data_IF_093199015083
#
_entry.id   IF_093199015083
#
_cell.length_a   1.000
_cell.length_b   1.000
_cell.length_c   1.000
_cell.angle_alpha   90.00
_cell.angle_beta   90.00
_cell.angle_gamma   90.00
#
_symmetry.space_group_name_H-M   'P 1'
#
loop_
_entity.id
_entity.type
_entity.pdbx_description
1 polymer ?
#
# COMPACT_ATOMS: atom_id res chain seq x y z
N UNK A 1 60.36 3.17 -2.08
CA UNK A 1 59.44 2.81 -2.02
C UNK A 1 58.99 1.72 -1.20
N UNK A 2 58.39 1.43 -0.19
CA UNK A 2 58.27 0.42 0.53
C UNK A 2 57.45 -0.17 -0.29
N UNK A 3 57.72 -1.85 -0.31
CA UNK A 3 56.95 -3.02 -1.33
C UNK A 3 55.79 -2.76 -0.51
N UNK A 4 54.35 -3.13 -0.99
CA UNK A 4 52.81 -3.19 -0.81
C UNK A 4 52.89 -5.00 -0.14
N UNK A 5 52.47 -4.93 0.87
CA UNK A 5 52.22 -6.21 1.54
C UNK A 5 51.03 -6.74 0.70
N UNK A 6 51.65 -8.10 0.49
CA UNK A 6 50.49 -9.29 -0.12
C UNK A 6 49.49 -9.20 -0.02
N UNK A 7 49.06 -9.27 1.59
CA UNK A 7 47.69 -9.21 2.58
C UNK A 7 46.76 -7.70 1.86
N UNK A 8 47.31 -6.64 1.98
CA UNK A 8 47.00 -5.00 1.36
C UNK A 8 45.84 -5.29 -0.04
N UNK A 9 46.88 -5.78 -0.92
CA UNK A 9 46.15 -6.20 -1.93
C UNK A 9 45.05 -7.22 -2.17
N UNK A 10 45.30 -8.46 -0.96
CA UNK A 10 44.31 -9.04 -1.12
C UNK A 10 42.68 -8.58 -0.59
N UNK A 11 43.07 -7.87 0.54
CA UNK A 11 41.82 -6.94 1.12
C UNK A 11 41.11 -5.97 0.17
N UNK A 12 41.93 -5.27 -0.61
CA UNK A 12 41.82 -4.55 -1.79
C UNK A 12 40.86 -5.02 -2.86
N UNK A 13 40.93 -6.25 -3.42
CA UNK A 13 40.63 -7.02 -4.51
C UNK A 13 39.37 -7.57 -3.34
N UNK A 14 39.40 -8.13 -2.50
CA UNK A 14 38.11 -9.10 -1.36
C UNK A 14 37.20 -7.51 -1.21
N UNK A 15 37.51 -6.47 -0.95
CA UNK A 15 36.75 -5.32 -0.85
C UNK A 15 35.85 -4.78 -2.31
N UNK A 16 36.85 -4.45 -3.21
CA UNK A 16 36.04 -4.38 -4.14
C UNK A 16 35.21 -5.59 -5.01
N UNK A 17 35.70 -6.57 -4.98
CA UNK A 17 34.98 -7.67 -5.03
C UNK A 17 33.32 -7.79 -4.27
N UNK A 18 33.41 -7.43 -2.94
CA UNK A 18 32.54 -7.38 -2.70
C UNK A 18 30.91 -5.95 -2.79
N UNK A 19 32.42 -4.94 -3.24
CA UNK A 19 31.55 -3.59 -3.71
C UNK A 19 30.70 -3.84 -5.27
N UNK A 20 31.46 -5.00 -5.69
CA UNK A 20 31.28 -5.25 -7.26
C UNK A 20 29.70 -5.89 -7.02
N UNK A 21 29.61 -6.91 -6.30
CA UNK A 21 28.44 -7.78 -6.16
C UNK A 21 27.77 -7.29 -5.43
N UNK A 22 27.46 -6.23 -4.44
CA UNK A 22 26.15 -5.57 -3.87
C UNK A 22 25.88 -4.58 -5.22
N UNK A 23 26.49 -4.19 -6.24
CA UNK A 23 26.28 -3.46 -7.57
C UNK A 23 25.49 -3.96 -8.24
N UNK A 24 25.92 -5.86 -8.56
CA UNK A 24 25.71 -6.32 -9.17
C UNK A 24 24.11 -6.94 -8.67
N UNK A 25 23.90 -7.09 -7.38
CA UNK A 25 22.61 -7.70 -6.69
C UNK A 25 21.65 -6.53 -6.89
N UNK A 26 21.71 -5.82 -7.29
CA UNK A 26 20.59 -4.20 -7.34
C UNK A 26 19.49 -4.67 -8.56
N UNK A 27 18.70 -5.90 -7.81
CA UNK A 27 17.79 -5.88 -9.13
C UNK A 27 16.87 -4.68 -9.27
N UNK A 28 16.95 -3.99 -10.57
CA UNK A 28 15.75 -3.31 -11.28
C UNK A 28 14.42 -3.66 -10.20
N UNK A 29 13.60 -2.57 -10.08
CA UNK A 29 12.11 -2.51 -9.55
C UNK A 29 11.51 -3.12 -10.53
N UNK A 30 10.69 -3.83 -10.60
CA UNK A 30 10.05 -4.67 -11.02
C UNK A 30 9.00 -3.50 -11.47
N UNK A 31 8.61 -3.79 -12.95
CA UNK A 31 7.15 -2.88 -13.54
C UNK A 31 6.39 -4.09 -14.49
N UNK A 32 5.08 -4.47 -14.05
CA UNK A 32 4.36 -5.27 -14.78
C UNK A 32 3.53 -4.53 -15.45
N UNK A 33 3.68 -4.16 -17.01
CA UNK A 33 3.01 -3.52 -17.84
C UNK A 33 1.67 -4.65 -18.56
N UNK A 34 0.53 -4.32 -18.43
CA UNK A 34 -0.39 -4.95 -18.67
C UNK A 34 -1.60 -4.34 -19.55
N UNK A 35 -2.30 -4.77 -20.71
CA UNK A 35 -3.15 -4.44 -21.45
C UNK A 35 -4.88 -4.63 -21.18
N UNK A 36 -5.51 -4.02 -21.31
CA UNK A 36 -6.91 -4.23 -20.60
C UNK A 36 -7.74 -2.80 -21.26
N UNK A 37 -8.41 -2.53 -22.23
CA UNK A 37 -8.74 -1.69 -22.81
C UNK A 37 -9.75 -1.06 -22.54
N UNK A 38 -9.78 0.50 -21.82
CA UNK A 38 -10.70 1.33 -21.03
C UNK A 38 -10.60 0.57 -19.51
N UNK A 39 -10.23 -0.16 -19.08
CA UNK A 39 -10.43 -0.74 -17.39
C UNK A 39 -10.12 0.40 -16.72
N UNK A 40 -9.13 1.31 -16.64
CA UNK A 40 -9.06 2.55 -15.75
C UNK A 40 -9.18 1.89 -13.91
N UNK A 41 -7.83 0.58 -14.23
CA UNK A 41 -8.54 -0.17 -12.74
C UNK A 41 -8.18 1.04 -11.15
N UNK A 42 -9.05 0.67 -10.07
CA UNK A 42 -8.87 1.72 -8.77
C UNK A 42 -8.42 0.50 -7.98
N UNK A 43 -8.78 -0.52 -7.66
CA UNK A 43 -8.62 -1.45 -6.27
C UNK A 43 -7.40 -2.65 -7.27
N UNK A 44 -6.45 -3.29 -6.10
CA UNK A 44 -5.61 -3.81 -6.19
C UNK A 44 -5.35 -4.65 -5.15
N UNK A 45 -5.33 -6.38 -5.25
CA UNK A 45 -5.00 -7.14 -4.35
C UNK A 45 -4.25 -8.21 -4.95
N UNK A 46 -3.47 -8.71 -4.22
CA UNK A 46 -2.57 -9.69 -4.27
C UNK A 46 -2.93 -11.30 -4.15
N UNK A 47 -3.19 -12.16 -4.97
CA UNK A 47 -3.86 -14.14 -4.74
C UNK A 47 -2.27 -14.40 -4.77
N UNK A 48 -2.43 -14.69 -3.24
CA UNK A 48 -1.02 -15.71 -3.04
C UNK A 48 -1.28 -17.24 -3.67
N UNK A 49 -2.48 -17.25 -3.69
CA UNK A 49 -3.02 -18.89 -3.89
C UNK A 49 -2.73 -19.22 -5.67
N UNK A 50 -2.85 -18.26 -6.21
CA UNK A 50 -2.84 -18.37 -7.69
C UNK A 50 -1.41 -17.65 -8.79
N UNK A 51 -0.77 -16.82 -7.75
CA UNK A 51 -0.01 -16.28 -7.49
C UNK A 51 0.14 -14.91 -9.07
N UNK A 52 -0.62 -13.76 -8.58
CA UNK A 52 -1.52 -12.97 -9.56
C UNK A 52 -1.80 -12.07 -9.00
N UNK A 53 -1.80 -10.88 -9.41
CA UNK A 53 -2.84 -9.60 -9.13
C UNK A 53 -3.80 -9.89 -9.49
N UNK A 54 -5.12 -9.50 -8.71
CA UNK A 54 -6.48 -8.62 -9.34
C UNK A 54 -6.60 -7.83 -8.68
N UNK A 55 -7.29 -6.82 -10.18
CA UNK A 55 -7.67 -5.61 -10.05
C UNK A 55 -8.98 -5.02 -10.87
N UNK A 56 -9.86 -3.91 -9.91
CA UNK A 56 -11.02 -3.82 -10.09
C UNK A 56 -11.05 -2.72 -11.47
N UNK A 57 -12.60 -1.95 -11.70
CA UNK A 57 -12.63 -1.23 -13.09
C UNK A 57 -13.56 -0.22 -12.87
N UNK A 58 -12.83 0.94 -13.33
CA UNK A 58 -13.89 2.00 -13.19
C UNK A 58 -15.02 1.96 -14.41
N UNK A 59 -15.32 1.17 -14.91
CA UNK A 59 -15.99 1.35 -16.01
C UNK A 59 -16.86 0.08 -16.81
N UNK A 60 -16.32 -1.32 -16.19
CA UNK A 60 -16.36 -2.57 -16.47
C UNK A 60 -17.28 -3.37 -15.31
N UNK A 61 -18.09 -4.44 -15.05
CA UNK A 61 -18.37 -4.85 -14.56
C UNK A 61 -17.50 -5.94 -14.19
N UNK A 62 -16.24 -5.94 -14.63
CA UNK A 62 -15.16 -7.13 -14.58
C UNK A 62 -13.79 -6.79 -13.75
N UNK A 63 -13.24 -7.99 -12.80
CA UNK A 63 -12.35 -7.99 -11.79
C UNK A 63 -10.93 -8.86 -12.76
N UNK A 64 -9.93 -8.52 -13.73
CA UNK A 64 -9.01 -8.84 -14.40
C UNK A 64 -7.56 -9.18 -13.71
N UNK A 65 -7.24 -10.73 -13.48
CA UNK A 65 -5.87 -10.41 -13.09
C UNK A 65 -4.81 -10.53 -14.14
N UNK A 66 -3.98 -10.16 -13.00
CA UNK A 66 -2.32 -9.78 -13.77
C UNK A 66 -1.20 -10.82 -13.42
N UNK A 67 -0.98 -11.14 -13.88
CA UNK A 67 0.35 -12.11 -13.91
C UNK A 67 1.59 -11.15 -13.32
N UNK A 68 2.66 -11.75 -12.76
CA UNK A 68 3.94 -11.34 -12.85
C UNK A 68 4.50 -10.80 -14.14
N UNK A 69 4.24 -11.34 -15.33
CA UNK A 69 4.87 -11.05 -16.83
C UNK A 69 3.77 -10.15 -17.30
N UNK A 70 2.71 -9.76 -16.87
CA UNK A 70 2.14 -8.55 -17.42
C UNK A 70 0.56 -8.99 -18.15
N UNK A 71 0.66 -10.81 -17.88
CA UNK A 71 -0.69 -10.70 -18.99
C UNK A 71 -1.75 -11.10 -18.34
N UNK A 72 -2.86 -10.36 -18.99
CA UNK A 72 -4.31 -9.87 -18.08
C UNK A 72 -5.38 -10.84 -18.21
N UNK A 73 -6.28 -10.96 -17.83
CA UNK A 73 -7.36 -12.20 -18.23
C UNK A 73 -8.36 -11.50 -17.75
N UNK A 74 -10.11 -11.71 -18.13
CA UNK A 74 -10.46 -11.58 -17.50
C UNK A 74 -11.21 -12.81 -16.37
N UNK A 75 -10.74 -12.81 -15.35
CA UNK A 75 -11.12 -13.45 -14.18
C UNK A 75 -12.40 -13.58 -13.80
N UNK A 76 -12.91 -12.41 -13.74
CA UNK A 76 -14.34 -12.79 -13.26
C UNK A 76 -15.17 -11.46 -14.22
N UNK A 77 -16.54 -11.99 -14.94
CA UNK A 77 -17.07 -11.17 -15.80
C UNK A 77 -18.53 -11.25 -14.87
N UNK A 78 -19.09 -10.24 -14.26
CA UNK A 78 -20.65 -10.61 -13.08
C UNK A 78 -21.44 -9.32 -13.95
N UNK A 79 -22.64 -10.43 -14.92
CA UNK A 79 -23.47 -9.65 -16.01
C UNK A 79 -24.92 -9.49 -14.90
N UNK A 80 -25.02 -9.86 -13.56
CA UNK A 80 -26.03 -9.16 -12.97
C UNK A 80 -25.64 -7.94 -11.58
N UNK A 81 -24.47 -7.76 -12.31
CA UNK A 81 -23.75 -6.30 -12.05
C UNK A 81 -24.77 -4.99 -13.06
N UNK A 82 -25.09 -3.87 -12.94
CA UNK A 82 -25.93 -2.99 -13.62
C UNK A 82 -24.74 -2.60 -14.33
N UNK A 83 -25.02 -2.36 -15.66
CA UNK A 83 -23.52 -1.83 -16.31
C UNK A 83 -22.92 -0.47 -16.06
N UNK A 84 -21.74 -0.36 -16.63
CA UNK A 84 -21.09 0.89 -16.39
C UNK A 84 -20.84 1.48 -14.52
N UNK A 85 -20.93 0.19 -13.47
CA UNK A 85 -20.55 0.23 -12.09
C UNK A 85 -19.36 0.29 -12.00
N UNK A 86 -18.37 1.03 -11.20
CA UNK A 86 -17.13 1.09 -11.23
C UNK A 86 -16.84 -0.21 -10.31
N UNK A 87 -16.26 -0.72 -9.80
CA UNK A 87 -15.37 -2.00 -8.86
C UNK A 87 -14.48 -1.39 -8.50
N UNK A 88 -14.44 -0.68 -7.56
CA UNK A 88 -13.24 -0.02 -6.85
C UNK A 88 -12.71 -0.72 -5.96
N UNK A 89 -12.90 -0.93 -4.26
CA UNK A 89 -11.57 -1.52 -3.34
C UNK A 89 -12.03 -3.18 -3.39
N UNK A 90 -10.73 -3.80 -2.91
CA UNK A 90 -11.12 -5.11 -3.18
C UNK A 90 -10.18 -5.65 -1.73
N UNK A 91 -10.80 -6.90 -1.43
CA UNK A 91 -9.88 -8.13 -0.19
C UNK A 91 -10.29 -9.16 -0.59
N UNK A 92 -8.36 -9.33 -0.32
CA UNK A 92 -8.93 -11.48 -0.20
C UNK A 92 -9.32 -11.72 0.85
N UNK A 93 -10.34 -12.33 1.77
CA UNK A 93 -10.55 -13.09 2.26
C UNK A 93 -9.91 -14.33 2.34
N UNK A 94 -8.64 -14.67 2.62
CA UNK A 94 -7.94 -16.22 2.22
C UNK A 94 -8.67 -16.97 3.46
N UNK A 95 -8.90 -16.47 4.33
CA UNK A 95 -9.84 -18.06 5.37
C UNK A 95 -10.94 -18.27 4.61
N UNK A 96 -11.31 -17.50 3.98
CA UNK A 96 -13.03 -18.22 3.79
C UNK A 96 -12.85 -18.45 2.10
N UNK A 97 -11.55 -18.51 1.55
CA UNK A 97 -11.78 -18.52 -0.08
C UNK A 97 -12.06 -17.51 -0.76
N UNK A 98 -12.19 -16.14 -0.76
CA UNK A 98 -13.42 -15.43 -1.02
C UNK A 98 -12.78 -13.79 -1.61
N UNK A 99 -12.79 -13.35 -2.65
CA UNK A 99 -12.35 -12.33 -3.27
C UNK A 99 -13.71 -11.13 -2.92
N UNK A 100 -13.51 -9.89 -2.06
CA UNK A 100 -14.87 -9.24 -1.89
C UNK A 100 -14.51 -7.71 -2.75
N UNK A 101 -15.52 -7.29 -3.65
CA UNK A 101 -15.63 -6.67 -4.30
C UNK A 101 -16.28 -5.11 -4.16
N UNK A 102 -16.01 -3.70 -3.55
CA UNK A 102 -16.71 -2.65 -3.27
C UNK A 102 -17.55 -2.26 -4.84
N UNK A 103 -18.85 -2.11 -5.00
CA UNK A 103 -19.57 -1.87 -7.00
C UNK A 103 -20.36 -0.63 -5.87
N UNK A 104 -19.97 0.21 -6.72
CA UNK A 104 -20.48 1.36 -6.90
C UNK A 104 -20.87 2.09 -8.24
N UNK A 105 -22.07 2.93 -8.25
CA UNK A 105 -22.79 3.55 -9.54
C UNK A 105 -22.49 5.14 -9.38
N UNK A 106 -21.88 5.61 -9.99
CA UNK A 106 -21.47 7.28 -10.03
C UNK A 106 -23.29 7.72 -10.95
N UNK A 107 -23.53 8.34 -10.96
CA UNK A 107 -24.47 9.60 -11.65
C UNK A 107 -23.67 9.39 -12.60
N UNK A 108 -24.72 9.55 -13.99
CA UNK A 108 -26.24 9.73 -13.73
C UNK A 108 -26.89 8.45 -13.57
N UNK A 109 -26.42 7.21 -13.37
CA UNK A 109 -27.17 6.13 -13.10
C UNK A 109 -27.47 6.04 -12.22
N UNK A 110 -28.85 5.24 -11.64
CA UNK A 110 -29.31 4.88 -10.37
C UNK A 110 -28.28 4.35 -9.12
N UNK A 111 -28.68 5.10 -8.19
CA UNK A 111 -27.73 4.42 -6.96
C UNK A 111 -27.55 2.80 -6.88
N UNK A 112 -26.56 2.73 -6.47
CA UNK A 112 -26.57 1.51 -6.23
C UNK A 112 -24.59 0.94 -5.37
N UNK A 113 -25.07 0.43 -4.15
CA UNK A 113 -23.78 0.43 -3.83
C UNK A 113 -24.39 -1.25 -2.93
N UNK A 114 -22.87 -2.24 -2.95
CA UNK A 114 -23.14 -3.07 -3.39
C UNK A 114 -21.53 -3.84 -2.69
N UNK A 115 -21.85 -5.04 -1.59
CA UNK A 115 -20.48 -5.83 -1.52
C UNK A 115 -20.73 -6.92 -2.29
N UNK A 116 -19.76 -7.14 -3.78
CA UNK A 116 -20.07 -8.34 -3.99
C UNK A 116 -18.87 -9.38 -3.67
N UNK A 117 -19.26 -10.78 -3.21
CA UNK A 117 -18.16 -11.80 -2.34
C UNK A 117 -17.93 -12.82 -4.02
N UNK A 118 -16.81 -13.40 -3.86
CA UNK A 118 -16.96 -14.19 -5.27
C UNK A 118 -15.87 -15.60 -4.73
N UNK A 119 -16.33 -16.54 -4.94
CA UNK A 119 -15.01 -17.70 -4.37
C UNK A 119 -14.34 -17.57 -5.59
N UNK A 120 -13.15 -17.66 -4.76
CA UNK A 120 -11.34 -17.51 -5.54
C UNK A 120 -11.15 -18.42 -6.65
N UNK A 121 -12.01 -20.11 -6.35
CA UNK A 121 -11.64 -21.07 -6.82
C UNK A 121 -12.63 -21.19 -8.32
N UNK A 122 -13.74 -21.12 -7.78
CA UNK A 122 -14.32 -21.50 -8.74
C UNK A 122 -15.04 -19.89 -9.96
N UNK A 123 -14.66 -18.65 -9.05
CA UNK A 123 -14.89 -17.87 -9.86
C UNK A 123 -16.24 -16.93 -9.92
N UNK A 124 -17.25 -18.28 -9.19
CA UNK A 124 -18.28 -17.97 -8.87
C UNK A 124 -19.19 -17.28 -7.78
N UNK A 125 -19.59 -15.90 -8.06
CA UNK A 125 -20.67 -14.92 -7.22
C UNK A 125 -21.05 -15.76 -5.93
N UNK A 126 -20.77 -15.63 -4.62
CA UNK A 126 -21.00 -16.28 -3.37
C UNK A 126 -22.51 -15.62 -3.23
N UNK A 127 -22.48 -14.12 -3.03
CA UNK A 127 -23.35 -13.73 -2.39
C UNK A 127 -23.14 -11.46 -3.27
N UNK A 128 -24.67 -11.07 -3.45
CA UNK A 128 -24.38 -9.82 -3.80
C UNK A 128 -25.54 -8.59 -2.41
N UNK A 129 -24.45 -7.70 -1.93
CA UNK A 129 -25.17 -7.52 -0.23
C UNK A 129 -25.24 -6.02 -1.00
N UNK A 130 -26.43 -5.33 -0.42
CA UNK A 130 -26.81 -4.22 -1.06
C UNK A 130 -26.06 -3.96 0.54
N UNK A 131 -25.48 -2.31 0.14
CA UNK A 131 -25.18 -1.18 1.31
C UNK A 131 -26.43 -0.68 1.97
N UNK A 132 -26.46 -0.20 3.00
CA UNK A 132 -27.75 0.61 3.45
C UNK A 132 -27.69 2.12 2.91
N UNK A 133 -28.71 2.82 2.32
CA UNK A 133 -28.42 4.19 2.67
C UNK A 133 -28.21 4.81 4.09
N UNK A 134 -27.81 5.62 4.38
CA UNK A 134 -27.73 6.92 5.44
C UNK A 134 -28.83 7.81 5.45
N UNK A 135 -29.79 7.78 4.84
CA UNK A 135 -31.04 8.66 4.81
C UNK A 135 -30.45 10.32 4.40
N UNK A 136 -29.01 10.32 3.77
CA UNK A 136 -28.77 11.86 3.89
C UNK A 136 -28.96 12.60 2.23
N UNK A 137 -28.96 13.45 1.69
CA UNK A 137 -29.23 13.97 0.57
C UNK A 137 -27.70 13.42 -0.19
N UNK A 138 -26.70 13.09 0.03
CA UNK A 138 -25.34 12.88 -0.29
C UNK A 138 -25.99 11.46 -1.05
N UNK A 139 -25.21 10.90 -2.11
CA UNK A 139 -24.88 9.76 -2.81
C UNK A 139 -24.24 8.82 -2.52
N UNK A 140 -24.14 7.71 -1.43
CA UNK A 140 -23.22 7.21 -1.07
C UNK A 140 -22.26 6.32 -1.58
N UNK A 141 -20.74 6.18 -1.44
CA UNK A 141 -19.76 6.01 -2.50
C UNK A 141 -18.99 4.83 -1.42
N UNK A 142 -19.70 3.49 -2.27
CA UNK A 142 -18.89 2.06 -1.25
C UNK A 142 -17.42 2.14 -2.06
N UNK A 143 -16.40 2.24 -1.26
CA UNK A 143 -14.88 2.21 -1.59
C UNK A 143 -14.18 1.50 -1.40
N UNK A 144 -12.90 1.85 0.21
CA UNK A 144 -12.40 0.57 0.22
C UNK A 144 -12.75 -0.58 1.18
N UNK A 145 -12.30 -1.50 1.02
CA UNK A 145 -12.65 -3.16 1.91
C UNK A 145 -11.36 -3.00 3.03
N UNK A 146 -11.55 -3.74 3.95
CA UNK A 146 -11.02 -4.73 4.82
C UNK A 146 -11.90 -5.61 5.24
N UNK A 147 -10.88 -6.75 5.68
CA UNK A 147 -11.70 -7.99 6.04
C UNK A 147 -10.87 -8.38 7.57
N UNK A 148 -11.95 -9.02 8.77
CA UNK A 148 -11.67 -10.00 9.52
C UNK A 148 -11.62 -10.84 9.85
N UNK A 149 -10.67 -11.24 10.49
CA UNK A 149 -10.48 -13.16 10.54
C UNK A 149 -11.75 -14.06 10.81
N UNK A 150 -12.81 -12.99 11.39
CA UNK A 150 -14.01 -14.04 11.75
C UNK A 150 -14.90 -13.99 9.70
N UNK A 151 -14.29 -13.34 9.00
CA UNK A 151 -15.22 -13.24 8.10
C UNK A 151 -16.05 -11.98 7.95
N UNK A 152 -16.37 -11.51 8.64
CA UNK A 152 -17.00 -10.02 8.14
C UNK A 152 -16.22 -8.74 7.93
N UNK A 153 -16.84 -8.06 6.57
CA UNK A 153 -16.00 -6.98 5.75
C UNK A 153 -16.69 -5.81 6.39
N UNK A 154 -16.05 -4.62 6.14
CA UNK A 154 -16.14 -3.29 6.03
C UNK A 154 -15.73 -2.46 5.19
N UNK A 155 -16.69 -1.86 4.67
CA UNK A 155 -16.75 -1.15 3.69
C UNK A 155 -16.42 0.30 3.81
N UNK A 156 -15.76 1.39 3.51
CA UNK A 156 -15.69 2.86 3.82
C UNK A 156 -16.89 3.42 2.63
N UNK A 157 -17.29 4.35 3.11
CA UNK A 157 -18.07 5.27 2.21
C UNK A 157 -17.61 6.80 2.19
N UNK A 158 -16.82 6.77 1.09
CA UNK A 158 -16.10 8.00 0.45
C UNK A 158 -17.17 9.44 0.50
N UNK A 159 -17.99 9.25 -0.06
CA UNK A 159 -18.96 10.61 0.49
C UNK A 159 -19.44 11.10 1.66
N UNK A 160 -19.88 9.96 2.30
CA UNK A 160 -20.75 10.74 3.59
C UNK A 160 -19.69 10.32 4.87
N UNK A 161 -18.38 9.35 4.74
CA UNK A 161 -17.53 9.41 6.02
C UNK A 161 -18.13 8.21 7.26
N UNK A 162 -18.18 7.62 6.72
CA UNK A 162 -18.95 6.41 7.35
C UNK A 162 -18.15 4.59 6.99
N UNK A 163 -18.27 3.89 7.66
CA UNK A 163 -18.18 2.16 7.71
C UNK A 163 -19.69 1.70 7.57
N UNK A 164 -19.55 0.57 6.55
CA UNK A 164 -20.42 -0.25 6.89
C UNK A 164 -19.97 -1.69 7.12
N UNK A 165 -21.09 -2.61 8.29
CA UNK A 165 -20.15 -3.81 7.78
C UNK A 165 -21.24 -4.89 7.41
N UNK A 166 -20.44 -5.81 6.78
CA UNK A 166 -20.78 -6.88 6.05
C UNK A 166 -20.58 -8.17 7.08
N UNK A 167 -21.26 -8.56 7.60
CA UNK A 167 -21.48 -9.57 8.90
C UNK A 167 -20.94 -11.24 7.84
N UNK A 168 -20.53 -12.27 8.46
CA UNK A 168 -19.73 -13.15 7.34
C UNK A 168 -21.54 -14.39 7.09
N UNK A 169 -22.82 -13.60 7.27
CA UNK A 169 -24.20 -14.09 6.63
C UNK A 169 -24.36 -13.22 5.97
N UNK A 170 -23.90 -12.23 5.17
CA UNK A 170 -23.88 -11.64 4.24
C UNK A 170 -25.15 -10.10 4.88
N UNK A 171 -25.38 -10.15 6.45
CA UNK A 171 -26.01 -9.08 6.68
C UNK A 171 -25.49 -7.83 6.58
N UNK A 172 -25.90 -6.80 6.06
CA UNK A 172 -25.25 -5.24 5.75
C UNK A 172 -26.03 -4.05 6.68
N UNK A 173 -24.98 -3.58 7.83
CA UNK A 173 -25.27 -1.86 8.55
C UNK A 173 -24.14 -1.00 8.50
N UNK A 174 -24.79 -0.35 8.64
CA UNK A 174 -23.99 1.03 9.50
C UNK A 174 -23.37 0.64 10.41
N UNK A 175 -21.95 0.71 10.57
CA UNK A 175 -20.88 0.06 11.60
C UNK A 175 -20.46 1.62 12.59
N UNK A 176 -19.63 2.36 11.58
CA UNK A 176 -19.00 3.58 12.38
C UNK A 176 -19.34 4.81 11.48
N UNK A 177 -20.13 5.47 12.20
CA UNK A 177 -20.25 6.65 12.11
C UNK A 177 -19.77 7.63 13.21
N UNK A 178 -18.40 8.20 13.30
CA UNK A 178 -17.92 9.05 14.35
C UNK A 178 -18.07 10.52 13.88
N UNK A 179 -18.12 11.54 14.67
CA UNK A 179 -18.01 12.55 14.36
C UNK A 179 -16.09 13.42 13.99
N UNK A 180 -15.27 12.14 14.49
CA UNK A 180 -14.13 12.72 14.40
C UNK A 180 -13.67 12.91 12.79
N UNK A 181 -14.41 12.06 11.95
CA UNK A 181 -14.44 11.93 10.11
C UNK A 181 -14.81 13.35 9.96
N UNK A 182 -15.28 14.23 10.59
CA UNK A 182 -16.00 15.29 10.07
C UNK A 182 -15.16 16.68 10.56
N UNK A 183 -14.40 16.05 11.67
CA UNK A 183 -13.62 17.47 12.40
C UNK A 183 -12.25 17.76 12.11
N UNK A 184 -11.91 18.26 10.92
CA UNK A 184 -10.64 18.09 10.74
C UNK A 184 -11.48 18.72 8.96
N UNK A 185 -10.20 20.38 8.69
CA UNK A 185 -10.45 20.60 7.67
C UNK A 185 -10.25 19.83 6.55
N UNK A 186 -11.42 20.19 5.54
CA UNK A 186 -11.13 19.64 3.91
C UNK A 186 -9.77 20.44 3.10
N UNK A 187 -8.85 20.10 2.18
CA UNK A 187 -8.16 20.05 1.50
C UNK A 187 -8.62 20.85 0.72
N UNK A 188 -9.29 22.23 0.38
CA UNK A 188 -9.95 22.63 -0.59
C UNK A 188 -8.92 22.72 -2.19
N UNK A 189 -9.62 22.51 -3.24
CA UNK A 189 -9.06 22.31 -5.06
C UNK A 189 -8.29 21.23 -5.34
N UNK A 190 -8.63 20.31 -4.54
CA UNK A 190 -7.93 19.15 -4.72
C UNK A 190 -8.41 18.11 -5.75
N UNK A 191 -8.00 17.12 -6.39
CA UNK A 191 -8.75 16.19 -6.80
C UNK A 191 -9.86 15.49 -5.94
N UNK A 192 -9.04 15.00 -5.14
CA UNK A 192 -9.55 14.73 -4.15
C UNK A 192 -10.17 15.09 -2.61
N UNK A 193 -10.66 15.96 -2.94
CA UNK A 193 -11.57 17.43 -1.83
C UNK A 193 -12.95 16.39 -1.69
N UNK A 194 -13.59 16.08 -2.38
CA UNK A 194 -14.72 15.27 -2.10
C UNK A 194 -14.84 14.19 -1.91
N UNK A 195 -13.51 13.19 -1.72
CA UNK A 195 -13.26 12.35 -0.98
C UNK A 195 -13.15 11.83 0.24
N UNK A 196 -13.53 11.43 1.47
CA UNK A 196 -13.46 11.21 2.73
C UNK A 196 -13.10 9.80 3.27
N UNK A 197 -13.63 8.85 3.94
CA UNK A 197 -12.83 7.91 3.91
C UNK A 197 -12.74 6.88 2.83
N UNK A 198 -11.69 6.42 2.96
CA UNK A 198 -10.82 5.75 1.50
C UNK A 198 -10.45 3.94 1.74
N UNK A 199 -9.32 3.91 1.92
CA UNK A 199 -8.48 2.30 2.17
C UNK A 199 -8.71 2.23 3.39
N UNK A 200 -8.76 1.03 3.54
CA UNK A 200 -8.88 0.23 4.93
C UNK A 200 -8.02 -0.89 4.99
N UNK A 201 -7.52 -1.17 6.10
CA UNK A 201 -6.78 -2.60 6.13
C UNK A 201 -7.59 -3.12 7.90
N UNK A 202 -7.51 -4.24 7.80
CA UNK A 202 -7.85 -5.01 9.25
C UNK A 202 -6.10 -5.34 10.01
N UNK A 203 -6.24 -4.65 11.16
CA UNK A 203 -5.22 -5.71 12.06
C UNK A 203 -5.60 -6.38 13.08
N UNK A 204 -4.65 -7.55 13.20
CA UNK A 204 -4.97 -8.89 14.04
C UNK A 204 -5.12 -8.73 15.56
N UNK A 205 -5.67 -7.33 15.84
CA UNK A 205 -5.37 -6.86 16.86
C UNK A 205 -6.86 -6.57 17.54
N UNK A 206 -8.30 -6.82 16.37
CA UNK A 206 -9.44 -6.24 16.62
C UNK A 206 -9.83 -5.08 16.22
N UNK A 207 -8.85 -4.47 15.20
CA UNK A 207 -9.37 -2.86 14.83
C UNK A 207 -8.86 -2.97 13.08
N UNK A 208 -9.42 -1.53 12.72
CA UNK A 208 -8.93 -1.09 11.50
C UNK A 208 -8.30 -0.01 11.51
N UNK A 209 -7.13 0.19 10.63
CA UNK A 209 -6.64 1.29 10.04
C UNK A 209 -7.74 1.76 8.84
N UNK A 210 -7.58 3.17 9.26
CA UNK A 210 -8.90 3.78 7.77
C UNK A 210 -7.89 5.37 7.71
N UNK A 211 -7.50 5.50 6.07
CA UNK A 211 -7.43 6.73 6.20
C UNK A 211 -8.79 7.53 5.37
N UNK A 212 -8.35 8.84 5.22
CA UNK A 212 -9.08 10.07 4.47
C UNK A 212 -8.43 10.58 3.87
N UNK A 213 -8.72 10.82 2.72
CA UNK A 213 -8.83 11.66 1.67
C UNK A 213 -8.11 13.00 1.48
N UNK A 214 -9.39 13.64 1.96
CA UNK A 214 -9.66 14.98 1.69
C UNK A 214 -9.34 15.62 2.95
N UNK A 215 -9.16 15.25 3.89
CA UNK A 215 -8.21 15.86 5.22
C UNK A 215 -6.76 15.07 5.69
N UNK A 216 -5.97 14.32 4.65
CA UNK A 216 -4.95 13.64 5.32
C UNK A 216 -4.73 12.44 6.00
N UNK A 217 -6.11 12.40 6.97
CA UNK A 217 -5.88 11.57 8.57
C UNK A 217 -6.27 10.26 8.22
N UNK A 218 -5.61 9.59 9.27
CA UNK A 218 -6.10 8.26 9.54
C UNK A 218 -6.49 8.07 10.74
N UNK A 219 -6.95 7.04 10.94
CA UNK A 219 -8.19 6.61 11.75
C UNK A 219 -7.62 5.41 12.22
N UNK A 220 -7.88 4.81 13.65
CA UNK A 220 -7.69 3.44 14.37
C UNK A 220 -9.45 3.37 14.72
N UNK A 221 -9.98 2.28 13.86
CA UNK A 221 -11.74 1.87 14.75
C UNK A 221 -11.72 0.70 15.53
N UNK A 222 -12.46 0.58 16.15
CA UNK A 222 -12.47 -0.69 16.59
C UNK A 222 -13.40 -1.66 16.44
N UNK A 223 -13.41 -2.87 15.53
CA UNK A 223 -13.37 -3.66 14.62
C UNK A 223 -14.88 -4.25 15.18
N UNK A 224 -14.90 -4.43 17.02
CA UNK A 224 -16.29 -5.13 17.66
C UNK A 224 -16.99 -3.86 17.78
N UNK A 225 -17.03 -2.80 17.91
CA UNK A 225 -17.89 -1.61 18.52
C UNK A 225 -18.28 -0.28 17.40
N UNK A 226 -17.33 -0.23 16.20
CA UNK A 226 -17.31 1.14 15.87
C UNK A 226 -16.62 2.11 16.74
N UNK A 227 -16.16 2.11 17.46
CA UNK A 227 -15.36 3.49 17.83
C UNK A 227 -13.85 3.73 16.98
N UNK A 228 -14.45 4.94 16.65
CA UNK A 228 -13.35 5.49 15.76
C UNK A 228 -12.14 6.58 16.75
N UNK A 229 -10.65 6.29 16.63
CA UNK A 229 -9.72 7.89 17.32
C UNK A 229 -8.52 7.73 16.26
N UNK A 230 -8.55 9.68 16.08
CA UNK A 230 -7.36 9.80 15.29
C UNK A 230 -6.42 8.94 15.63
N UNK A 231 -5.70 8.59 14.57
CA UNK A 231 -4.08 8.47 15.21
C UNK A 231 -3.72 9.71 14.79
N UNK A 232 -2.52 9.61 15.38
CA UNK A 232 -1.67 10.93 15.73
C UNK A 232 -0.23 10.69 14.50
N UNK A 233 -0.17 11.23 13.60
CA UNK A 233 0.88 11.18 13.05
C UNK A 233 1.85 12.32 12.81
N UNK A 234 3.00 12.34 12.43
CA UNK A 234 4.10 13.20 12.26
C UNK A 234 3.71 14.28 11.22
N UNK A 235 3.08 14.03 9.88
CA UNK A 235 2.76 14.65 8.74
C UNK A 235 1.08 14.19 8.35
N UNK A 236 0.54 15.20 7.43
CA UNK A 236 -0.68 14.17 7.01
C UNK A 236 -0.78 13.62 5.70
N UNK A 237 -0.90 12.37 5.47
CA UNK A 237 -1.24 12.05 4.34
C UNK A 237 -2.19 12.45 3.58
N UNK A 238 -2.30 13.53 2.64
CA UNK A 238 -3.06 14.37 1.84
C UNK A 238 -3.18 13.47 0.33
N UNK A 239 -4.46 13.21 -0.09
CA UNK A 239 -5.13 12.28 -0.96
C UNK A 239 -4.95 10.97 -0.85
N UNK A 240 -4.49 10.70 0.75
CA UNK A 240 -4.23 8.82 0.64
C UNK A 240 -5.55 8.33 0.11
N UNK A 241 -4.74 7.17 -0.28
CA UNK A 241 -5.90 6.26 -0.90
C UNK A 241 -5.85 4.76 -0.58
N UNK A 242 -5.34 4.33 -1.55
CA UNK A 242 -4.98 2.53 -1.00
C UNK A 242 -4.43 2.33 0.25
N UNK A 243 -4.42 1.49 1.42
CA UNK A 243 -3.88 1.33 2.28
C UNK A 243 -3.49 -0.31 2.49
N UNK A 244 -2.46 -0.81 3.00
CA UNK A 244 -1.60 -2.35 2.97
C UNK A 244 -0.82 -2.37 4.02
N UNK A 245 -1.06 -3.43 4.83
CA UNK A 245 -0.19 -3.82 6.16
C UNK A 245 1.17 -4.53 5.32
N UNK A 246 2.22 -5.02 5.68
CA UNK A 246 3.22 -5.71 5.37
C UNK A 246 2.98 -6.75 6.85
N UNK A 247 3.72 -8.13 6.94
CA UNK A 247 3.67 -8.88 8.02
C UNK A 247 4.54 -8.52 9.15
N UNK A 248 5.61 -7.38 8.79
CA UNK A 248 6.49 -6.56 9.73
C UNK A 248 5.71 -5.63 10.76
N UNK A 249 4.54 -5.40 10.02
CA UNK A 249 3.53 -4.03 10.88
C UNK A 249 3.67 -2.56 10.08
N UNK A 250 4.79 -2.91 8.99
CA UNK A 250 4.79 -1.42 8.29
C UNK A 250 3.11 -1.15 7.45
N UNK A 251 2.72 -0.23 7.83
CA UNK A 251 1.96 0.49 7.23
C UNK A 251 2.29 0.76 5.85
N UNK A 252 1.79 0.89 5.05
CA UNK A 252 1.63 1.45 2.96
C UNK A 252 0.72 2.35 3.25
N UNK A 253 1.01 3.79 2.67
CA UNK A 253 -0.43 4.46 2.28
C UNK A 253 0.11 5.05 0.89
N UNK A 254 -0.86 5.08 -0.23
CA UNK A 254 -0.57 5.32 -0.88
C UNK A 254 -1.77 6.74 -1.51
N UNK A 255 -0.91 7.65 -2.19
CA UNK A 255 -1.77 8.52 -2.80
C UNK A 255 -1.10 8.63 -4.61
N UNK A 256 -2.17 9.42 -4.93
CA UNK A 256 -1.65 10.16 -6.61
C UNK A 256 -0.37 10.03 -7.03
N UNK A 257 -0.16 10.93 -5.40
CA UNK A 257 1.35 11.57 -5.44
C UNK A 257 2.74 11.05 -4.72
N UNK A 258 2.58 9.85 -3.92
CA UNK A 258 3.26 9.67 -2.75
C UNK A 258 2.64 8.47 -2.13
N UNK A 259 3.52 7.38 -1.89
CA UNK A 259 3.51 5.97 -1.43
C UNK A 259 4.47 6.25 0.02
N UNK A 260 3.97 6.29 1.64
CA UNK A 260 4.31 6.29 2.38
C UNK A 260 4.43 4.99 3.26
N UNK A 261 5.45 5.31 4.08
CA UNK A 261 5.71 3.72 5.15
C UNK A 261 5.59 4.52 6.25
N UNK A 262 4.73 3.95 7.20
CA UNK A 262 4.38 4.18 8.60
C UNK A 262 4.78 3.50 9.52
N UNK A 263 4.82 3.69 10.54
CA UNK A 263 5.28 2.28 11.84
C UNK A 263 4.21 3.26 13.19
N UNK A 264 3.80 2.28 14.45
CA UNK A 264 3.56 2.45 15.44
C UNK A 264 4.18 1.68 16.60
N UNK A 265 4.53 2.31 17.53
CA UNK A 265 4.90 1.28 18.53
C UNK A 265 3.81 1.42 19.68
N UNK A 266 2.97 1.76 19.69
CA UNK A 266 1.84 2.12 20.83
C UNK A 266 0.16 1.50 19.83
N UNK A 267 0.17 0.29 19.47
CA UNK A 267 -1.22 -0.23 18.13
C UNK A 267 -2.15 1.36 18.38
N UNK A 268 -1.04 2.14 17.27
CA UNK A 268 -1.78 3.19 16.56
C UNK A 268 -2.67 4.12 17.12
N UNK A 269 -1.93 4.66 18.68
CA UNK A 269 -2.52 5.82 19.03
C UNK A 269 -1.91 7.05 18.28
N UNK A 270 -0.79 6.60 18.39
CA UNK A 270 0.73 7.46 17.41
C UNK A 270 1.26 6.53 16.58
N UNK A 271 1.46 7.49 15.03
CA UNK A 271 2.05 6.83 13.80
C UNK A 271 3.31 7.61 13.85
N UNK A 272 4.47 7.21 13.02
CA UNK A 272 5.77 7.93 12.46
C UNK A 272 5.36 7.90 10.89
N UNK A 273 5.30 8.56 9.75
CA UNK A 273 6.24 8.55 8.51
C UNK A 273 7.44 8.44 8.89
N UNK A 274 8.11 7.62 8.23
CA UNK A 274 9.55 7.56 8.54
C UNK A 274 10.16 7.38 7.22
N UNK A 275 9.48 7.19 6.09
CA UNK A 275 10.06 7.15 4.62
C UNK A 275 8.84 7.96 3.65
N UNK A 276 9.22 8.07 2.81
CA UNK A 276 7.77 7.86 1.34
C UNK A 276 8.64 7.95 0.27
N UNK A 277 8.01 7.74 -0.95
CA UNK A 277 8.65 7.40 -2.05
C UNK A 277 7.31 8.37 -3.02
N UNK A 278 8.26 9.27 -3.96
CA UNK A 278 7.01 10.35 -4.68
C UNK A 278 6.81 9.56 -5.91
N UNK A 279 5.50 9.93 -6.53
CA UNK A 279 4.86 8.96 -7.70
C UNK A 279 4.87 10.05 -8.78
N UNK A 280 4.85 9.84 -9.89
CA UNK A 280 4.02 10.21 -11.28
C UNK A 280 2.68 10.75 -11.07
N UNK A 281 2.35 12.14 -10.85
CA UNK A 281 0.87 12.13 -10.90
C UNK A 281 0.11 11.84 -11.99
N UNK A 282 0.47 12.24 -13.05
CA UNK A 282 0.11 11.62 -14.22
C UNK A 282 -0.45 10.05 -14.45
N UNK A 283 0.57 8.90 -13.73
CA UNK A 283 0.15 7.65 -13.51
C UNK A 283 -1.52 7.75 -12.93
N UNK A 284 -1.17 8.22 -11.74
CA UNK A 284 -2.37 8.33 -10.44
C UNK A 284 -2.69 7.63 -10.09
N UNK A 285 -2.04 6.51 -9.22
CA UNK A 285 -1.75 5.66 -8.34
C UNK A 285 -2.56 5.60 -7.34
N UNK A 286 -3.49 4.75 -7.32
CA UNK A 286 -4.68 5.04 -6.25
C UNK A 286 -4.65 3.31 -5.27
N UNK A 287 -4.28 2.38 -5.72
CA UNK A 287 -3.83 0.80 -4.67
C UNK A 287 -2.54 0.61 -4.71
N UNK A 288 -2.30 0.27 -3.17
CA UNK A 288 -1.21 -0.79 -2.77
C UNK A 288 -1.37 -1.95 -2.79
N UNK A 289 -0.71 -2.73 -3.41
CA UNK A 289 -0.60 -4.22 -2.65
C UNK A 289 0.54 -4.79 -1.94
N UNK A 290 0.71 -5.78 -1.17
CA UNK A 290 1.84 -6.35 -0.61
C UNK A 290 1.98 -7.85 -1.44
N UNK A 291 2.57 -7.90 -2.16
CA UNK A 291 2.90 -9.14 -3.23
C UNK A 291 3.69 -10.31 -2.27
N UNK A 292 4.21 -11.38 -3.24
CA UNK A 292 5.14 -12.78 -2.58
C UNK A 292 6.15 -11.67 -2.03
N UNK A 293 6.84 -12.28 -0.92
CA UNK A 293 8.20 -12.19 -0.22
C UNK A 293 8.36 -10.68 -0.04
N UNK A 294 6.77 -10.41 0.74
CA UNK A 294 6.79 -8.73 0.96
C UNK A 294 7.14 -7.77 0.40
N UNK A 295 7.17 -8.00 -0.84
CA UNK A 295 7.44 -7.05 -1.91
C UNK A 295 5.97 -6.08 -2.51
N UNK A 296 6.18 -4.82 -2.41
CA UNK A 296 5.25 -3.93 -2.10
C UNK A 296 5.13 -3.10 -3.79
N UNK A 297 3.76 -3.27 -4.14
CA UNK A 297 3.35 -3.14 -5.85
C UNK A 297 2.78 -1.85 -5.33
N UNK A 298 2.41 -0.75 -6.35
CA UNK A 298 1.62 0.02 -6.55
C UNK A 298 0.91 0.28 -8.49
N UNK A 299 -0.46 0.41 -8.02
CA UNK A 299 -1.26 0.35 -9.13
C UNK A 299 -1.32 1.49 -10.07
N UNK A 300 -1.32 1.94 -11.10
CA UNK A 300 -1.21 2.81 -11.46
C UNK A 300 -2.13 3.05 -12.70
N UNK A 301 -4.03 3.54 -12.41
CA UNK A 301 -4.64 3.35 -12.61
C UNK A 301 -5.42 4.29 -13.08
N UNK A 302 -4.44 5.65 -13.69
CA UNK A 302 -5.06 6.54 -14.82
C UNK A 302 -6.38 7.57 -14.45
N UNK A 303 -7.21 6.79 -13.10
CA UNK A 303 -8.41 6.76 -12.68
C UNK A 303 -9.14 8.44 -12.84
N UNK A 304 -8.30 9.62 -13.11
CA UNK A 304 -8.39 10.91 -13.66
C UNK A 304 -8.89 10.83 -14.53
N UNK A 305 -8.01 10.25 -15.93
CA UNK A 305 -8.44 10.12 -17.11
C UNK A 305 -9.72 8.97 -17.62
N UNK A 306 -9.68 8.44 -16.73
CA UNK A 306 -11.49 7.73 -16.47
C UNK A 306 -12.57 8.22 -16.44
N UNK A 307 -12.42 8.99 -15.19
CA UNK A 307 -13.44 10.17 -14.64
C UNK A 307 -13.75 11.09 -15.29
N UNK A 308 -13.07 11.69 -16.17
CA UNK A 308 -13.21 12.81 -16.84
C UNK A 308 -13.38 12.55 -18.07
N UNK A 309 -13.56 10.89 -18.50
CA UNK A 309 -14.53 10.46 -19.09
C UNK A 309 -13.58 10.46 -20.90
N UNK A 310 -12.23 10.46 -20.99
CA UNK A 310 -11.31 9.98 -21.62
C UNK A 310 -10.72 8.74 -21.76
N UNK A 311 -12.05 7.95 -22.34
CA UNK A 311 -11.65 6.66 -22.75
C UNK A 311 -10.75 6.46 -23.73
N UNK A 312 -9.87 5.18 -23.67
CA UNK A 312 -9.12 5.25 -25.01
C UNK A 312 -7.91 4.62 -24.95
N UNK A 313 -7.05 4.58 -23.14
CA UNK A 313 -6.67 3.75 -22.57
C UNK A 313 -6.34 2.49 -22.60
N UNK A 314 -5.10 1.52 -23.27
CA UNK A 314 -5.27 0.07 -23.56
C UNK A 314 -4.22 -0.29 -22.65
N UNK A 315 -3.74 0.60 -21.78
CA UNK A 315 -2.19 -0.20 -20.78
C UNK A 315 -2.20 0.43 -19.81
N UNK A 316 -1.76 0.05 -18.95
CA UNK A 316 -1.66 0.03 -17.02
C UNK A 316 -0.51 -0.52 -16.66
N UNK A 317 0.09 -0.01 -15.24
CA UNK A 317 0.98 -0.47 -14.84
C UNK A 317 0.53 -1.30 -13.51
N UNK A 318 1.41 -1.71 -12.88
CA UNK A 318 2.06 -2.43 -11.50
C UNK A 318 3.22 -2.26 -11.16
N UNK A 319 3.59 -1.51 -10.26
CA UNK A 319 5.15 -0.95 -9.97
C UNK A 319 5.30 -1.63 -9.09
N UNK A 320 6.66 -2.25 -8.68
CA UNK A 320 7.64 -2.84 -7.33
C UNK A 320 8.01 -1.24 -7.18
N UNK A 321 7.43 -1.27 -6.12
CA UNK A 321 8.15 -0.17 -4.92
C UNK A 321 9.40 -0.52 -4.25
N UNK A 322 10.47 0.29 -4.26
CA UNK A 322 11.44 -0.28 -3.44
C UNK A 322 11.92 1.43 -2.64
N UNK A 323 12.32 1.01 -1.77
CA UNK A 323 13.06 2.45 -0.84
C UNK A 323 14.60 2.16 -0.94
N UNK A 324 15.39 3.43 -1.63
CA UNK A 324 16.52 2.97 -1.95
C UNK A 324 17.13 3.04 -0.33
N UNK A 325 17.92 2.04 -0.47
CA UNK A 325 18.78 1.89 0.57
C UNK A 325 20.04 2.93 0.28
N UNK A 326 20.37 3.84 0.47
CA UNK A 326 21.51 4.75 0.01
C UNK A 326 22.02 4.49 1.57
N UNK A 327 23.15 3.11 1.34
CA UNK A 327 24.13 2.91 2.18
C UNK A 327 25.20 4.11 1.83
N UNK A 328 25.11 5.43 3.26
CA UNK A 328 26.79 5.63 3.39
C UNK A 328 27.31 5.51 3.99
N UNK A 329 28.74 4.97 3.14
CA UNK A 329 29.81 4.26 3.74
C UNK A 329 30.79 5.91 4.06
N UNK A 330 31.00 5.96 5.56
CA UNK A 330 31.74 7.00 6.23
C UNK A 330 32.78 6.31 6.69
N UNK A 331 34.20 6.70 6.13
CA UNK A 331 34.99 6.18 6.37
C UNK A 331 35.57 7.24 7.79
N UNK A 332 36.33 6.65 8.96
CA UNK A 332 36.93 7.59 10.17
C UNK A 332 38.23 7.32 10.08
N UNK A 333 39.31 7.88 9.95
CA UNK A 333 40.32 7.42 10.53
C UNK A 333 40.83 8.20 11.78
N UNK A 334 40.70 7.15 12.91
CA UNK A 334 41.26 7.71 13.88
C UNK A 334 42.45 8.01 14.25
N UNK A 335 42.25 9.93 14.89
CA UNK A 335 43.34 10.49 15.35
C UNK A 335 44.19 9.86 16.07
N UNK A 336 45.45 9.96 15.74
CA UNK A 336 46.16 9.28 16.62
C UNK A 336 46.50 10.04 18.08
N UNK A 337 46.49 9.15 18.95
CA UNK A 337 46.61 9.64 20.73
C UNK A 337 47.65 10.18 20.52
N UNK A 338 48.29 11.35 21.17
CA UNK A 338 49.36 11.69 21.42
C UNK A 338 50.05 11.01 22.24
N UNK A 339 50.03 10.02 22.74
CA UNK A 339 50.78 9.58 24.11
C UNK A 339 50.44 8.12 23.77
N UNK A 340 49.93 7.34 22.43
CA UNK A 340 50.02 5.63 22.25
C UNK A 340 50.80 5.51 21.20
N UNK A 341 51.75 4.60 21.09
CA UNK A 341 52.65 3.69 20.17
C UNK A 341 51.46 3.02 19.22
N UNK A 342 50.26 3.11 19.48
CA UNK A 342 49.24 1.92 18.48
C UNK A 342 49.47 2.37 17.19
N UNK A 343 48.99 1.71 16.54
CA UNK A 343 49.52 1.94 14.90
C UNK A 343 47.87 2.68 14.12
N UNK A 344 47.83 3.31 13.83
CA UNK A 344 46.56 3.81 12.79
C UNK A 344 45.30 3.13 12.84
N UNK A 345 44.46 3.35 13.25
CA UNK A 345 42.73 2.62 12.84
C UNK A 345 42.08 3.05 12.08
N UNK A 346 41.14 2.70 11.09
CA UNK A 346 40.24 2.81 10.21
C UNK A 346 38.98 2.31 10.56
N UNK A 347 37.96 2.99 10.90
CA UNK A 347 36.92 2.97 11.12
C UNK A 347 35.81 3.07 10.33
N UNK A 348 35.45 2.04 9.67
CA UNK A 348 34.28 2.04 8.74
C UNK A 348 32.61 2.33 9.06
N UNK A 349 31.77 2.66 8.87
CA UNK A 349 30.65 3.11 9.72
C UNK A 349 29.47 3.04 8.15
N UNK A 350 29.22 2.17 7.79
CA UNK A 350 28.14 1.61 7.45
C UNK A 350 26.11 2.37 7.74
N UNK A 351 25.86 3.30 7.56
CA UNK A 351 24.92 3.77 8.49
C UNK A 351 23.80 3.79 7.14
N UNK A 352 22.45 3.04 7.44
CA UNK A 352 21.38 3.20 6.46
C UNK A 352 20.24 4.64 6.55
N UNK A 353 19.75 4.57 6.44
CA UNK A 353 18.20 6.01 5.92
C UNK A 353 17.72 5.95 6.94
N UNK A 354 18.07 5.07 7.94
CA UNK A 354 17.08 4.78 9.59
C UNK A 354 17.94 4.94 10.38
N UNK A 355 18.97 5.35 10.34
CA UNK A 355 19.93 6.34 11.82
C UNK A 355 20.48 4.43 12.02
N UNK A 356 20.19 3.64 11.41
CA UNK A 356 20.68 2.17 12.30
C UNK A 356 22.33 2.31 11.65
N UNK A 357 23.09 1.87 12.42
CA UNK A 357 24.86 2.19 11.40
C UNK A 357 25.29 0.45 12.30
N UNK A 358 26.40 0.04 11.35
CA UNK A 358 27.26 -0.92 12.08
C UNK A 358 28.40 -0.64 11.63
N UNK A 359 29.59 -0.62 12.95
CA UNK A 359 30.91 0.11 13.07
C UNK A 359 31.47 -1.33 12.85
N UNK A 360 33.10 -1.15 12.21
CA UNK A 360 34.05 -2.22 11.97
C UNK A 360 35.11 -1.05 11.93
N UNK A 361 36.22 -1.65 13.38
CA UNK A 361 37.17 -0.88 13.74
C UNK A 361 38.72 -2.29 13.40
N UNK A 362 39.44 -1.83 12.47
CA UNK A 362 40.52 -2.07 11.97
C UNK A 362 41.62 -1.98 12.96
N UNK A 363 42.33 -2.61 13.74
CA UNK A 363 43.55 -2.50 14.23
C UNK A 363 44.56 -3.47 13.62
N UNK A 364 45.80 -2.72 12.97
CA UNK A 364 46.94 -3.31 12.22
C UNK A 364 47.21 -4.61 13.14
N UNK A 365 47.13 -5.08 13.99
CA UNK A 365 47.66 -6.21 14.92
C UNK A 365 46.30 -6.98 14.70
N UNK A 366 46.07 -7.64 13.77
CA UNK A 366 45.63 -9.07 13.66
C UNK A 366 44.46 -9.86 14.60
N UNK A 367 43.31 -8.85 15.25
CA UNK A 367 42.31 -9.39 16.27
C UNK A 367 41.11 -8.63 15.75
N UNK A 368 40.14 -9.66 15.52
CA UNK A 368 39.12 -9.13 14.93
C UNK A 368 38.19 -9.45 16.37
N UNK A 369 37.10 -8.27 16.61
CA UNK A 369 36.01 -8.00 17.51
C UNK A 369 35.19 -7.59 16.28
N UNK A 370 33.88 -8.87 17.09
CA UNK A 370 32.51 -8.34 16.28
C UNK A 370 31.77 -7.77 17.48
#
# INVERSE_FOLDING_TARGET
>A
MAPIKPSAIFFFFFFFFQLFLSLTLARKPHQIDFRSPNLYPEGLVWDSSAQHFIVGSLHHRTLVSVSDAGVAENLIHDPDLPENVSILGLAIDSINNRLLAAVHAAAPLPEFNALAAYDLRSRRRISLTSLPSSNSNRRPVANGIAVDFKGNAFVTNSAENFIWKVDKHGSASIFSKSASYSSHPITANEVYSSSGLNGAVYVSKGYLLVVQSNTGKMYKVDADDGTARLVLLNEDLKGADGIAMRRDGVVLVVSYRKLWFLKSQDSWGEGVVYDGIDLDEEKFATAVAVGGEGRVYVLNGYVKEGLNGNLGRERFGIEEMRLSRSWILEFRICPPNSFSTDPPCITAMVINSYGNYRTWTMHSDHSYYL
#
